data_IF_662301540275
#
_entry.id   IF_662301540275
#
_cell.length_a   1.000
_cell.length_b   1.000
_cell.length_c   1.000
_cell.angle_alpha   90.00
_cell.angle_beta   90.00
_cell.angle_gamma   90.00
#
_symmetry.space_group_name_H-M   'P 1'
#
loop_
_entity.id
_entity.type
_entity.pdbx_description
1 polymer ?
#
# COMPACT_ATOMS: atom_id res chain seq x y z
N UNK A 1 6.39 -22.52 -3.76
CA UNK A 1 5.04 -22.94 -3.15
C UNK A 1 4.62 -20.92 -3.05
N UNK A 2 3.35 -21.13 -3.58
CA UNK A 2 2.67 -19.69 -3.72
C UNK A 2 1.83 -19.45 -2.69
N UNK A 3 2.24 -18.14 -2.02
CA UNK A 3 1.72 -17.51 -0.89
C UNK A 3 0.52 -16.55 -1.24
N UNK A 4 -1.12 -16.64 -0.92
CA UNK A 4 -1.96 -15.83 -1.26
C UNK A 4 -2.73 -15.46 -0.10
N UNK A 5 -3.71 -14.47 -0.02
CA UNK A 5 -4.81 -14.25 0.82
C UNK A 5 -6.02 -12.78 -0.10
N UNK A 6 -6.90 -12.83 1.18
CA UNK A 6 -7.98 -11.91 0.66
C UNK A 6 -7.77 -10.49 1.23
N UNK A 7 -6.67 -10.46 2.18
CA UNK A 7 -6.24 -9.34 2.89
C UNK A 7 -6.07 -8.12 2.11
N UNK A 8 -5.66 -7.98 0.83
CA UNK A 8 -5.20 -7.07 0.33
C UNK A 8 -6.03 -6.93 -1.23
N UNK A 9 -6.31 -7.89 -1.94
CA UNK A 9 -7.18 -7.47 -3.74
C UNK A 9 -8.52 -7.56 -2.83
N UNK A 10 -9.00 -8.02 -2.19
CA UNK A 10 -10.25 -8.18 -1.79
C UNK A 10 -10.96 -7.20 -0.74
N UNK A 11 -9.58 -6.04 0.16
CA UNK A 11 -9.73 -5.26 1.20
C UNK A 11 -10.06 -5.86 2.06
N UNK A 12 -10.25 -7.40 2.36
CA UNK A 12 -10.59 -7.98 3.89
C UNK A 12 -9.50 -8.23 4.57
N UNK A 13 -8.94 -7.33 4.93
CA UNK A 13 -7.30 -6.83 6.24
C UNK A 13 -7.60 -7.83 7.47
N UNK A 14 -8.88 -7.36 7.58
CA UNK A 14 -9.15 -7.88 9.12
C UNK A 14 -9.74 -9.13 9.06
N UNK A 15 -9.99 -9.98 7.93
CA UNK A 15 -10.36 -11.58 7.54
C UNK A 15 -9.62 -12.10 8.36
N UNK A 16 -8.29 -12.33 8.32
CA UNK A 16 -7.16 -13.25 8.68
C UNK A 16 -7.37 -14.43 7.67
N UNK A 17 -7.72 -14.55 6.40
CA UNK A 17 -7.27 -15.22 5.39
C UNK A 17 -6.11 -15.42 4.66
N UNK A 18 -5.23 -16.43 4.36
CA UNK A 18 -4.43 -16.51 3.82
C UNK A 18 -4.31 -18.44 2.95
N UNK A 19 -4.00 -18.41 2.04
CA UNK A 19 -3.51 -19.48 1.36
C UNK A 19 -2.42 -20.00 1.21
N UNK A 20 -1.66 -21.23 1.00
CA UNK A 20 -0.29 -21.70 0.81
C UNK A 20 -0.65 -22.48 -0.64
N UNK A 21 0.04 -22.99 -1.59
CA UNK A 21 -0.26 -23.70 -2.73
C UNK A 21 1.16 -24.44 -2.71
N UNK A 22 1.21 -25.52 -2.83
CA UNK A 22 2.16 -26.52 -2.90
C UNK A 22 2.53 -27.24 -4.20
N UNK A 23 3.14 -27.29 -5.02
CA UNK A 23 3.44 -28.43 -6.22
C UNK A 23 3.74 -29.71 -5.40
N UNK A 24 3.22 -30.76 -6.08
CA UNK A 24 3.05 -32.41 -5.48
C UNK A 24 4.15 -32.69 -4.87
N UNK A 25 5.38 -32.32 -5.82
CA UNK A 25 7.04 -32.67 -5.42
C UNK A 25 7.32 -32.51 -3.73
N UNK A 26 5.92 -31.69 -3.24
CA UNK A 26 6.33 -30.64 -1.43
C UNK A 26 5.24 -31.29 -0.76
N UNK A 27 4.32 -32.65 -0.65
CA UNK A 27 3.32 -32.52 -0.32
C UNK A 27 3.90 -32.75 1.06
N UNK A 28 5.08 -33.38 1.46
CA UNK A 28 5.80 -33.94 2.88
C UNK A 28 5.46 -32.63 3.36
N UNK A 29 6.11 -31.23 2.46
CA UNK A 29 6.27 -29.88 3.44
C UNK A 29 4.70 -29.36 4.04
N UNK A 30 3.88 -29.76 2.71
CA UNK A 30 2.60 -28.85 3.21
C UNK A 30 1.64 -29.96 4.17
N UNK A 31 1.98 -31.10 4.39
CA UNK A 31 1.43 -31.98 5.58
C UNK A 31 1.89 -31.67 6.44
N UNK A 32 3.35 -30.93 6.58
CA UNK A 32 4.57 -31.06 8.43
C UNK A 32 3.96 -29.62 8.59
N UNK A 33 3.56 -28.21 7.60
CA UNK A 33 3.05 -27.31 7.88
C UNK A 33 1.49 -27.21 8.09
N UNK A 34 0.62 -28.62 7.96
CA UNK A 34 -0.70 -28.26 8.39
C UNK A 34 -0.65 -29.04 9.77
N UNK A 35 0.06 -30.17 9.37
CA UNK A 35 0.16 -30.52 10.95
C UNK A 35 0.68 -28.96 12.53
N UNK A 36 1.62 -28.34 12.01
CA UNK A 36 1.84 -26.82 12.77
C UNK A 36 1.03 -26.03 12.58
N UNK A 37 -0.32 -26.30 11.95
CA UNK A 37 -0.96 -25.29 11.73
C UNK A 37 -1.95 -25.58 12.65
N UNK A 38 -2.54 -27.01 12.41
CA UNK A 38 -3.66 -27.23 13.77
C UNK A 38 -3.41 -26.96 15.36
N UNK A 39 -1.85 -27.11 15.67
CA UNK A 39 -1.49 -27.05 16.66
C UNK A 39 -1.01 -25.65 17.41
N UNK A 40 -1.07 -24.32 16.33
CA UNK A 40 -1.45 -23.20 16.81
C UNK A 40 -2.35 -22.53 16.60
N UNK A 41 -3.29 -22.86 15.71
CA UNK A 41 -4.65 -21.84 15.24
C UNK A 41 -5.82 -22.64 14.52
N UNK A 42 -5.42 -23.98 14.77
CA UNK A 42 -5.90 -25.05 14.48
C UNK A 42 -7.09 -24.36 13.64
N UNK A 43 -7.63 -23.89 12.65
CA UNK A 43 -8.15 -23.06 11.67
C UNK A 43 -8.89 -22.29 11.12
N UNK A 44 -9.13 -21.95 9.75
CA UNK A 44 -9.91 -20.16 9.64
C UNK A 44 -11.21 -20.15 10.10
N UNK A 45 -11.70 -19.00 10.62
CA UNK A 45 -13.19 -19.07 10.95
C UNK A 45 -14.04 -19.87 9.70
N UNK A 46 -15.00 -20.35 9.76
CA UNK A 46 -15.80 -21.19 8.69
C UNK A 46 -16.66 -19.83 8.10
N UNK A 47 -17.13 -19.36 8.22
CA UNK A 47 -17.64 -17.83 7.87
C UNK A 47 -16.68 -17.34 6.81
N UNK A 48 -15.44 -17.32 7.26
CA UNK A 48 -14.46 -16.58 6.10
C UNK A 48 -14.06 -17.32 4.76
N UNK A 49 -14.46 -19.18 5.96
CA UNK A 49 -13.84 -19.94 4.16
C UNK A 49 -15.05 -19.73 3.00
N UNK A 50 -16.27 -19.77 4.19
CA UNK A 50 -17.44 -19.30 3.17
C UNK A 50 -17.78 -18.57 2.08
N UNK A 51 -17.01 -17.30 2.72
CA UNK A 51 -16.73 -15.91 1.95
C UNK A 51 -15.58 -16.05 0.89
N UNK A 52 -14.70 -16.43 0.83
CA UNK A 52 -13.54 -16.79 0.61
C UNK A 52 -13.91 -17.89 -1.04
N UNK A 53 -13.89 -18.72 -0.83
CA UNK A 53 -14.76 -19.60 -2.14
C UNK A 53 -16.16 -19.12 -2.91
N UNK A 54 -16.61 -18.03 -2.41
CA UNK A 54 -17.24 -16.80 -2.71
C UNK A 54 -16.35 -16.38 -4.13
N UNK A 55 -15.66 -15.18 -3.37
CA UNK A 55 -14.50 -14.62 -3.90
C UNK A 55 -13.45 -15.28 -4.78
N UNK A 56 -12.92 -16.18 -4.48
CA UNK A 56 -12.35 -17.18 -5.38
C UNK A 56 -12.29 -17.74 -6.64
N UNK A 57 -13.90 -18.21 -6.32
CA UNK A 57 -14.73 -18.71 -7.75
C UNK A 57 -14.75 -17.03 -8.98
N UNK A 58 -14.64 -16.36 -8.52
CA UNK A 58 -14.90 -15.24 -9.29
C UNK A 58 -16.11 -14.50 -9.78
N UNK A 59 -16.61 -13.77 -10.55
CA UNK A 59 -17.77 -12.98 -10.62
C UNK A 59 -17.73 -11.35 -11.02
N UNK A 60 -18.87 -11.14 -11.74
CA UNK A 60 -19.53 -9.94 -12.12
C UNK A 60 -18.88 -8.76 -11.23
N UNK A 61 -19.28 -9.19 -9.92
CA UNK A 61 -19.48 -8.20 -8.48
C UNK A 61 -18.07 -7.95 -8.25
N UNK A 62 -17.27 -9.21 -8.00
CA UNK A 62 -15.82 -8.83 -7.26
C UNK A 62 -14.97 -8.10 -8.84
N UNK A 63 -14.70 -8.99 -9.67
CA UNK A 63 -14.31 -8.08 -10.68
C UNK A 63 -14.56 -6.94 -11.01
N UNK A 64 -16.06 -6.17 -10.87
CA UNK A 64 -16.43 -4.98 -10.80
C UNK A 64 -15.95 -4.37 -9.73
N UNK A 65 -15.69 -4.58 -8.96
CA UNK A 65 -15.14 -4.31 -7.64
C UNK A 65 -13.46 -3.86 -7.62
N UNK A 66 -12.74 -4.94 -8.23
CA UNK A 66 -11.05 -5.23 -8.42
C UNK A 66 -10.97 -3.61 -9.63
N UNK A 67 -11.43 -3.50 -10.62
CA UNK A 67 -11.76 -3.02 -11.93
C UNK A 67 -11.86 -1.28 -11.39
N UNK A 68 -12.45 -0.76 -10.60
CA UNK A 68 -13.36 0.44 -9.62
C UNK A 68 -11.51 0.49 -8.60
N UNK A 69 -11.51 -0.15 -7.95
CA UNK A 69 -9.92 -0.36 -7.19
C UNK A 69 -8.62 -0.20 -7.53
N UNK A 70 -8.07 -0.73 -8.82
CA UNK A 70 -7.40 -0.87 -10.06
C UNK A 70 -6.96 0.75 -9.96
N UNK A 71 -7.91 1.21 -10.70
CA UNK A 71 -7.90 2.45 -11.43
C UNK A 71 -8.40 3.70 -10.39
N UNK A 72 -8.83 3.84 -9.15
CA UNK A 72 -8.52 4.49 -8.34
C UNK A 72 -6.88 4.48 -7.73
N UNK A 73 -6.80 3.33 -7.47
CA UNK A 73 -5.12 3.17 -6.86
C UNK A 73 -3.89 3.71 -7.34
N UNK A 74 -4.42 3.24 -8.88
CA UNK A 74 -3.46 3.85 -10.13
C UNK A 74 -3.15 5.04 -10.13
N UNK A 75 -4.38 5.84 -10.17
CA UNK A 75 -4.70 7.24 -10.94
C UNK A 75 -3.94 8.02 -9.56
N UNK A 76 -4.19 7.83 -8.28
CA UNK A 76 -3.61 8.06 -6.40
C UNK A 76 -2.23 7.72 -6.59
N UNK A 77 -1.41 6.51 -6.87
CA UNK A 77 -0.51 6.08 -7.02
C UNK A 77 0.51 7.31 -7.80
N UNK A 78 -0.08 7.23 -9.24
CA UNK A 78 0.59 8.21 -10.32
C UNK A 78 0.16 9.66 -10.00
N UNK A 79 -0.65 10.26 -9.06
CA UNK A 79 -0.33 11.63 -9.01
C UNK A 79 -0.01 11.89 -7.45
N UNK A 80 0.23 11.13 -6.29
CA UNK A 80 1.30 11.02 -5.28
C UNK A 80 2.95 10.83 -5.72
N UNK A 81 3.25 10.20 -6.83
CA UNK A 81 4.77 10.05 -7.59
C UNK A 81 5.13 11.69 -7.88
N UNK A 82 4.24 11.87 -8.92
CA UNK A 82 4.77 13.33 -9.52
C UNK A 82 4.63 14.72 -8.05
N UNK A 83 3.86 14.69 -7.39
CA UNK A 83 4.00 15.41 -6.56
C UNK A 83 5.19 15.19 -5.49
N UNK A 84 5.64 14.22 -5.33
CA UNK A 84 7.08 13.94 -4.78
C UNK A 84 8.16 14.16 -5.25
N UNK A 85 7.95 13.63 -6.82
CA UNK A 85 9.19 13.50 -7.58
C UNK A 85 9.67 15.33 -8.13
N UNK A 86 8.44 15.94 -7.90
CA UNK A 86 8.24 17.51 -8.05
C UNK A 86 9.14 18.10 -6.89
N UNK A 87 9.26 17.47 -5.69
CA UNK A 87 9.80 18.33 -4.46
C UNK A 87 11.41 17.58 -4.43
N UNK A 88 11.72 16.80 -5.57
CA UNK A 88 13.57 16.01 -5.75
C UNK A 88 12.82 14.92 -4.79
N UNK A 89 12.13 14.65 -4.58
CA UNK A 89 12.16 12.78 -3.88
C UNK A 89 12.64 11.64 -5.03
N UNK A 90 13.26 11.34 -4.77
CA UNK A 90 13.53 10.23 -5.89
C UNK A 90 12.46 9.10 -5.72
N UNK A 91 11.95 8.56 -6.04
CA UNK A 91 10.90 7.40 -6.13
C UNK A 91 11.08 6.64 -7.69
N UNK A 92 10.71 5.31 -7.78
CA UNK A 92 10.27 4.47 -8.69
C UNK A 92 8.42 4.54 -9.07
N UNK A 93 8.31 4.78 -10.22
CA UNK A 93 6.20 4.87 -10.76
C UNK A 93 5.65 3.77 -9.80
N UNK A 94 4.67 3.67 -9.61
CA UNK A 94 3.39 2.55 -8.61
C UNK A 94 3.39 1.74 -9.91
N UNK A 95 3.71 0.51 -9.90
CA UNK A 95 3.63 -0.49 -10.71
C UNK A 95 1.93 -1.65 -10.34
N UNK A 96 2.08 -1.59 -8.49
CA UNK A 96 1.27 -2.30 -7.75
C UNK A 96 1.66 -2.16 -6.57
N UNK A 97 0.51 -3.04 -6.01
CA UNK A 97 0.46 -2.74 -4.11
C UNK A 97 0.34 -1.49 -3.47
N UNK A 98 0.18 -0.80 -2.71
CA UNK A 98 -0.32 0.42 -2.45
C UNK A 98 0.71 0.79 -1.68
N UNK A 99 2.00 1.58 -1.75
CA UNK A 99 3.13 1.66 -1.39
C UNK A 99 3.97 2.01 -2.42
N UNK A 100 4.70 3.46 -1.73
CA UNK A 100 5.79 4.10 -1.86
C UNK A 100 7.00 4.00 -1.99
N UNK A 101 8.30 3.77 -1.69
CA UNK A 101 9.76 3.52 -1.25
C UNK A 101 10.21 5.37 -1.52
N UNK A 102 10.15 5.43 -0.73
CA UNK A 102 10.83 7.41 -0.74
C UNK A 102 11.88 7.53 -0.90
N UNK A 103 12.63 8.22 -1.76
CA UNK A 103 14.28 7.89 -1.18
C UNK A 103 14.69 9.76 -1.31
N UNK A 104 14.76 10.29 -0.05
CA UNK A 104 15.50 11.29 0.33
C UNK A 104 16.82 11.94 -0.09
N UNK A 105 17.55 10.36 -0.51
CA UNK A 105 19.08 11.26 -0.90
C UNK A 105 19.48 12.23 -1.88
N UNK A 106 18.40 12.46 -2.33
CA UNK A 106 19.00 13.77 -3.82
C UNK A 106 19.21 15.26 -2.78
N UNK A 107 18.83 14.80 -1.43
CA UNK A 107 18.45 15.53 -0.32
C UNK A 107 19.09 15.60 0.59
N UNK A 108 20.19 14.95 0.55
CA UNK A 108 20.68 14.93 1.77
C UNK A 108 21.75 15.57 2.66
N UNK A 109 22.11 16.71 1.90
CA UNK A 109 23.19 17.81 2.32
C UNK A 109 22.34 18.88 2.97
N UNK A 110 20.89 19.19 2.35
CA UNK A 110 20.12 19.65 2.97
C UNK A 110 19.20 19.04 4.23
N UNK A 111 19.36 17.92 4.34
CA UNK A 111 18.54 17.31 5.60
C UNK A 111 19.65 17.60 6.36
N UNK A 112 20.56 17.07 6.15
CA UNK A 112 21.78 17.04 6.99
C UNK A 112 22.04 18.56 7.88
N UNK A 113 22.02 19.52 7.27
CA UNK A 113 21.63 20.83 7.72
C UNK A 113 20.86 21.34 8.50
N UNK A 114 19.93 20.45 8.68
CA UNK A 114 18.63 20.61 9.60
C UNK A 114 18.73 19.36 10.61
N UNK A 115 20.17 18.60 10.55
CA UNK A 115 20.18 17.79 11.40
C UNK A 115 19.78 16.14 11.31
N UNK A 116 19.22 15.91 9.97
CA UNK A 116 18.68 14.74 9.67
C UNK A 116 19.95 13.84 9.06
N UNK A 117 20.26 12.86 9.20
CA UNK A 117 21.25 12.07 8.79
C UNK A 117 20.67 10.17 8.64
N UNK A 118 19.21 10.15 9.46
CA UNK A 118 19.24 8.85 9.14
C UNK A 118 17.97 8.79 8.91
N UNK A 119 17.63 7.20 8.77
CA UNK A 119 15.60 7.46 8.20
C UNK A 119 14.89 7.54 9.35
N UNK A 120 15.45 7.47 10.65
CA UNK A 120 14.49 7.04 11.85
C UNK A 120 14.23 8.81 12.18
N UNK A 121 15.26 9.84 12.47
CA UNK A 121 15.07 10.53 12.75
C UNK A 121 14.06 11.75 11.69
N UNK A 122 14.35 11.19 10.27
CA UNK A 122 14.07 11.77 8.92
C UNK A 122 12.14 11.60 9.50
N UNK A 123 12.25 10.45 9.31
CA UNK A 123 10.76 10.36 9.93
C UNK A 123 9.79 10.94 10.99
N UNK A 124 10.70 10.92 11.82
CA UNK A 124 10.15 11.83 13.09
C UNK A 124 9.69 12.74 13.03
N UNK A 125 11.10 13.89 11.94
CA UNK A 125 10.85 15.27 11.87
C UNK A 125 9.66 15.07 10.63
N UNK A 126 9.04 13.93 10.05
CA UNK A 126 8.43 14.36 8.84
C UNK A 126 6.74 14.25 9.84
N UNK A 127 7.06 13.21 11.16
CA UNK A 127 5.80 13.42 11.63
C UNK A 127 5.55 14.61 12.56
N UNK A 128 6.39 15.35 12.86
CA UNK A 128 6.46 16.01 13.99
C UNK A 128 6.09 17.57 13.18
N UNK A 129 6.94 17.88 11.75
CA UNK A 129 7.05 19.36 11.50
C UNK A 129 5.88 19.11 10.22
N UNK A 130 5.49 18.17 9.44
CA UNK A 130 4.51 17.60 8.80
C UNK A 130 3.32 17.30 8.94
N UNK A 131 3.16 16.47 10.23
CA UNK A 131 1.86 15.46 10.83
C UNK A 131 1.70 14.07 9.67
N UNK A 132 2.79 14.19 9.09
CA UNK A 132 2.49 12.93 7.95
C UNK A 132 3.42 11.53 9.16
N UNK A 133 2.71 10.61 9.24
CA UNK A 133 3.69 9.31 9.44
C UNK A 133 3.87 8.31 8.57
N UNK A 134 5.03 8.10 8.38
CA UNK A 134 5.60 7.19 7.36
C UNK A 134 6.67 6.39 7.90
N UNK A 135 7.00 5.18 7.55
CA UNK A 135 7.83 4.18 8.14
C UNK A 135 10.03 4.10 7.67
N UNK A 136 10.35 4.49 8.65
CA UNK A 136 11.43 4.39 8.12
C UNK A 136 12.58 3.05 7.55
N UNK A 137 12.80 3.70 6.49
CA UNK A 137 13.66 2.41 5.79
C UNK A 137 14.52 1.52 6.53
N UNK A 138 15.02 1.75 7.46
CA UNK A 138 15.65 0.56 8.65
C UNK A 138 14.13 -0.44 9.10
N UNK A 139 12.97 0.03 8.89
CA UNK A 139 11.63 -1.02 9.38
C UNK A 139 12.04 -2.02 8.05
N UNK A 140 12.46 -1.95 7.01
CA UNK A 140 12.59 -2.77 6.02
C UNK A 140 14.17 -3.59 5.53
N UNK A 141 15.14 -3.48 6.75
CA UNK A 141 16.77 -3.83 6.51
C UNK A 141 17.03 -2.83 5.82
N UNK A 142 16.93 -1.69 5.45
CA UNK A 142 17.66 -0.24 4.77
C UNK A 142 19.22 -0.18 5.97
N UNK A 143 20.18 0.23 5.23
CA UNK A 143 21.20 0.98 6.43
C UNK A 143 20.40 2.49 6.71
N UNK A 144 20.72 2.67 7.81
CA UNK A 144 20.32 3.84 8.99
C UNK A 144 20.46 4.79 8.09
N UNK A 145 21.69 5.05 7.85
CA UNK A 145 22.22 6.32 6.89
C UNK A 145 21.68 6.39 5.82
N UNK A 146 20.94 5.35 5.22
CA UNK A 146 19.92 5.73 3.67
C UNK A 146 18.74 6.53 4.27
N UNK A 147 18.54 7.81 4.04
CA UNK A 147 17.08 8.50 3.62
C UNK A 147 15.86 8.50 3.11
N UNK A 148 15.52 6.51 3.19
CA UNK A 148 14.58 6.02 2.56
C UNK A 148 13.67 5.52 3.93
N UNK A 149 12.47 5.54 3.04
CA UNK A 149 10.98 6.04 4.14
C UNK A 149 9.99 4.95 3.05
N UNK A 150 8.70 4.17 3.74
CA UNK A 150 7.53 3.99 2.96
C UNK A 150 6.54 4.35 3.34
N UNK A 151 6.16 5.12 2.40
CA UNK A 151 4.86 5.37 2.81
C UNK A 151 3.63 4.56 1.97
N UNK A 152 2.38 4.51 2.96
CA UNK A 152 1.06 3.96 2.01
C UNK A 152 0.19 4.87 1.80
N UNK A 153 -0.50 4.72 0.71
CA UNK A 153 -1.39 5.78 -0.21
C UNK A 153 -2.63 5.24 -0.39
N UNK A 154 -3.10 4.55 1.24
CA UNK A 154 -4.58 3.99 1.08
C UNK A 154 -5.41 4.80 2.57
N UNK A 155 -5.01 5.80 3.00
CA UNK A 155 -5.66 6.31 3.73
C UNK A 155 -6.59 7.36 3.10
N UNK A 156 -8.20 6.99 2.81
CA UNK A 156 -8.88 7.76 2.39
C UNK A 156 -10.23 6.65 2.29
N UNK A 157 -11.52 7.48 2.09
CA UNK A 157 -12.40 6.98 2.34
C UNK A 157 -12.72 5.36 1.57
N UNK A 158 -12.36 4.62 1.27
CA UNK A 158 -12.77 3.80 0.32
C UNK A 158 -13.99 3.65 -0.44
N UNK A 159 -14.94 3.19 0.45
CA UNK A 159 -16.45 3.29 -0.07
C UNK A 159 -17.11 4.34 -0.56
N UNK A 160 -16.57 5.78 -0.35
CA UNK A 160 -17.29 6.97 -1.24
C UNK A 160 -15.98 6.48 -2.12
N UNK A 161 -15.30 6.51 -2.60
CA UNK A 161 -14.32 6.41 -3.65
C UNK A 161 -14.77 5.52 -4.79
N UNK A 162 -14.99 4.06 -4.32
CA UNK A 162 -15.28 3.30 -5.39
C UNK A 162 -16.82 3.52 -5.26
N UNK A 163 -18.12 4.13 -5.12
CA UNK A 163 -19.08 4.40 -5.40
C UNK A 163 -19.18 5.82 -6.09
N UNK A 164 -18.55 6.47 -6.17
CA UNK A 164 -17.65 7.60 -7.20
C UNK A 164 -17.24 7.17 -8.33
N UNK A 165 -16.13 6.12 -8.09
CA UNK A 165 -15.80 5.58 -9.54
C UNK A 165 -16.51 4.60 -10.23
N UNK A 166 -17.33 4.35 -9.70
CA UNK A 166 -18.62 3.27 -10.39
C UNK A 166 -19.61 4.10 -11.33
N UNK A 167 -19.52 5.61 -10.74
CA UNK A 167 -20.35 6.62 -12.15
C UNK A 167 -19.97 6.82 -13.28
N UNK A 168 -18.30 6.47 -13.19
CA UNK A 168 -18.00 6.87 -14.26
C UNK A 168 -17.66 5.63 -15.22
N UNK A 169 -17.72 5.49 -16.43
CA UNK A 169 -17.67 4.40 -17.16
C UNK A 169 -16.16 3.70 -17.71
N UNK A 170 -15.99 2.90 -17.29
CA UNK A 170 -14.68 1.98 -16.92
C UNK A 170 -13.54 2.33 -17.91
N UNK A 171 -13.92 2.90 -19.39
CA UNK A 171 -13.37 3.11 -20.59
C UNK A 171 -12.26 4.90 -20.10
N UNK A 172 -13.27 5.49 -19.40
CA UNK A 172 -12.91 7.18 -19.64
C UNK A 172 -12.06 6.94 -18.19
N UNK A 173 -10.70 7.46 -18.16
CA UNK A 173 -9.24 7.45 -17.14
C UNK A 173 -10.54 8.52 -16.00
N UNK A 174 -10.08 8.18 -14.73
CA UNK A 174 -10.31 8.56 -13.93
C UNK A 174 -9.45 10.28 -13.67
N UNK A 175 -9.90 11.46 -13.20
CA UNK A 175 -9.40 12.41 -13.40
C UNK A 175 -8.34 13.22 -12.03
N UNK A 176 -7.29 13.71 -12.01
CA UNK A 176 -7.18 14.48 -11.18
C UNK A 176 -7.75 14.58 -9.72
N UNK A 177 -9.33 15.92 -10.37
CA UNK A 177 -10.07 16.19 -9.57
C UNK A 177 -10.89 15.39 -9.12
N UNK A 178 -11.01 14.24 -9.86
CA UNK A 178 -11.67 12.99 -9.05
C UNK A 178 -10.75 12.88 -7.61
N UNK A 179 -9.74 12.34 -7.94
CA UNK A 179 -8.63 12.40 -6.89
C UNK A 179 -8.66 12.99 -5.70
N UNK A 180 -8.45 14.58 -6.24
CA UNK A 180 -8.73 15.57 -4.90
C UNK A 180 -10.25 15.78 -4.12
N UNK A 181 -11.15 15.30 -4.84
CA UNK A 181 -12.37 15.35 -4.23
C UNK A 181 -12.74 13.91 -3.28
N UNK A 182 -11.85 12.55 -3.67
CA UNK A 182 -12.36 11.15 -2.97
C UNK A 182 -11.30 10.75 -2.21
N UNK A 183 -9.78 11.46 -2.19
CA UNK A 183 -8.79 10.87 -1.80
C UNK A 183 -8.23 12.00 -1.25
N UNK A 184 -8.73 13.41 -0.78
CA UNK A 184 -8.10 14.42 -0.26
C UNK A 184 -7.05 14.21 0.78
N UNK A 185 -7.00 13.27 1.75
CA UNK A 185 -6.19 13.13 2.72
C UNK A 185 -4.61 12.60 2.20
N UNK A 186 -4.85 11.54 1.45
CA UNK A 186 -3.55 10.54 0.69
C UNK A 186 -2.87 11.95 -0.05
N UNK A 187 -3.49 13.15 -0.58
CA UNK A 187 -3.09 13.51 -1.68
C UNK A 187 -2.42 15.03 -0.65
N UNK A 188 -3.25 15.65 0.30
CA UNK A 188 -2.51 16.22 1.07
C UNK A 188 -1.61 15.64 1.96
N UNK A 189 -1.26 14.83 2.22
CA UNK A 189 -0.07 14.08 2.92
C UNK A 189 1.03 13.93 2.19
N UNK A 190 0.89 13.80 0.70
CA UNK A 190 1.79 13.39 -0.39
C UNK A 190 2.32 15.06 -0.37
N UNK A 191 1.58 16.03 -0.30
CA UNK A 191 1.30 17.53 -0.55
C UNK A 191 2.46 18.06 1.04
N UNK A 192 2.39 17.63 1.90
CA UNK A 192 2.94 18.28 3.25
C UNK A 192 4.30 17.53 3.11
N UNK A 193 4.74 16.06 2.93
CA UNK A 193 5.94 15.49 2.40
C UNK A 193 6.46 16.08 1.84
N UNK A 194 6.04 16.84 0.31
CA UNK A 194 7.06 17.47 -0.85
C UNK A 194 6.57 18.66 -0.30
N UNK A 195 5.82 19.51 0.39
CA UNK A 195 6.44 21.15 0.89
C UNK A 195 7.66 20.89 2.23
N UNK A 196 7.53 20.01 3.32
CA UNK A 196 8.44 19.54 3.94
C UNK A 196 10.06 19.76 3.36
N UNK A 197 10.40 18.61 2.52
CA UNK A 197 11.54 18.83 1.48
C UNK A 197 11.55 19.29 0.81
N UNK A 198 10.89 20.44 0.59
CA UNK A 198 11.41 21.56 0.18
C UNK A 198 11.87 23.20 0.96
N UNK A 199 11.45 22.73 2.17
CA UNK A 199 12.33 23.42 3.00
C UNK A 199 13.41 23.56 3.64
#
# INVERSE_FOLDING_TARGET
ILSSGLSKWCGAGGWRLGTFTFPRDLDWLMESMAAVASETYTSVSAPIQFAAVHAFRGGVAIERYLWHARRILSTLGNQCHRILTDAAVRIHPPEGAFYMFLDFTPLAEKLARRGIRDSVTLCERVLQEAGVAILPGTAFERPETELTARMAYVNFNGANALAASETIPLHQPLTEEFIRCNCLETITAAQRIADWASK
#
